data_IF_644868594220
#
_entry.id   IF_644868594220
#
_cell.length_a   1.000
_cell.length_b   1.000
_cell.length_c   1.000
_cell.angle_alpha   90.00
_cell.angle_beta   90.00
_cell.angle_gamma   90.00
#
_symmetry.space_group_name_H-M   'P 1'
#
loop_
_entity.id
_entity.type
_entity.pdbx_description
1 polymer ?
#
# COMPACT_ATOMS: atom_id res chain seq x y z
N UNK A 1 18.37 -28.58 1.70
CA UNK A 1 16.85 -28.37 0.77
C UNK A 1 16.10 -28.77 1.00
N UNK A 2 14.93 -27.89 2.02
CA UNK A 2 13.90 -28.34 2.53
C UNK A 2 12.78 -28.49 1.55
N UNK A 3 12.66 -27.67 0.51
CA UNK A 3 11.80 -28.77 -0.57
C UNK A 3 11.95 -29.96 -1.06
N UNK A 4 13.38 -30.01 -0.97
CA UNK A 4 13.83 -31.99 -1.59
C UNK A 4 12.94 -32.50 -0.10
N UNK A 5 13.18 -31.94 0.96
CA UNK A 5 12.77 -32.48 2.15
C UNK A 5 11.12 -32.63 2.32
N UNK A 6 10.57 -31.88 2.40
CA UNK A 6 8.96 -32.13 1.91
C UNK A 6 8.50 -33.12 1.17
N UNK A 7 9.26 -32.90 0.00
CA UNK A 7 8.71 -33.84 -1.28
C UNK A 7 8.86 -35.49 -0.50
N UNK A 8 9.91 -35.55 -0.27
CA UNK A 8 10.48 -37.07 0.31
C UNK A 8 9.51 -36.98 1.66
N UNK A 9 9.24 -36.67 2.50
CA UNK A 9 8.54 -36.53 3.23
C UNK A 9 6.94 -37.14 3.23
N UNK A 10 6.62 -36.44 2.06
CA UNK A 10 4.96 -36.33 1.80
C UNK A 10 4.93 -37.74 0.56
N UNK A 11 6.12 -38.25 0.28
CA UNK A 11 5.89 -39.40 -0.34
C UNK A 11 5.68 -40.79 0.09
N UNK A 12 6.26 -40.79 1.52
CA UNK A 12 6.35 -41.59 2.71
C UNK A 12 4.62 -40.99 3.75
N UNK A 13 3.64 -40.91 3.44
CA UNK A 13 2.60 -40.25 4.29
C UNK A 13 1.94 -41.21 4.61
N UNK A 14 1.28 -41.36 5.98
CA UNK A 14 1.09 -42.33 6.67
C UNK A 14 2.35 -43.34 7.58
N UNK A 15 3.53 -42.93 7.16
CA UNK A 15 4.42 -43.45 7.92
C UNK A 15 4.96 -42.21 9.12
N UNK A 16 4.81 -42.95 10.12
CA UNK A 16 5.21 -41.82 11.34
C UNK A 16 5.06 -40.81 11.50
N UNK A 17 6.07 -39.76 11.83
CA UNK A 17 5.64 -38.09 12.03
C UNK A 17 5.38 -37.63 10.15
N UNK A 18 6.15 -38.29 9.34
CA UNK A 18 6.43 -37.90 7.47
C UNK A 18 5.01 -36.56 7.29
N UNK A 19 3.83 -36.84 7.71
CA UNK A 19 2.92 -35.68 7.55
C UNK A 19 3.34 -34.30 8.23
N UNK A 20 3.79 -34.28 9.57
CA UNK A 20 4.26 -32.79 10.61
C UNK A 20 5.36 -32.84 9.61
N UNK A 21 6.14 -33.48 9.42
CA UNK A 21 7.70 -32.87 9.25
C UNK A 21 7.72 -32.52 7.82
N UNK A 22 6.30 -33.08 6.97
CA UNK A 22 6.62 -32.42 5.36
C UNK A 22 6.18 -31.07 5.44
N UNK A 23 4.59 -30.19 6.88
CA UNK A 23 4.48 -29.23 7.03
C UNK A 23 5.73 -28.56 7.25
N UNK A 24 6.16 -28.87 8.45
CA UNK A 24 7.51 -28.49 8.79
C UNK A 24 8.49 -27.98 7.62
N UNK A 25 9.06 -29.02 7.13
CA UNK A 25 9.76 -28.59 5.88
C UNK A 25 9.27 -27.16 4.77
N UNK A 26 8.22 -27.34 4.46
CA UNK A 26 7.19 -26.65 3.74
C UNK A 26 7.42 -25.00 4.36
N UNK A 27 6.91 -24.80 5.86
CA UNK A 27 7.11 -23.44 6.09
C UNK A 27 8.57 -23.19 6.59
N UNK A 28 9.04 -23.92 7.20
CA UNK A 28 10.93 -23.84 7.26
C UNK A 28 11.51 -23.38 5.53
N UNK A 29 11.07 -23.72 4.56
CA UNK A 29 11.68 -23.26 3.34
C UNK A 29 11.18 -21.91 3.37
N UNK A 30 9.75 -21.47 3.35
CA UNK A 30 9.19 -20.65 3.27
C UNK A 30 9.68 -19.49 4.00
N UNK A 31 9.63 -19.85 4.88
CA UNK A 31 10.62 -18.81 6.12
C UNK A 31 12.31 -18.47 5.55
N UNK A 32 12.50 -19.18 5.39
CA UNK A 32 14.65 -18.80 4.38
C UNK A 32 14.32 -17.93 3.61
N UNK A 33 13.53 -18.52 2.87
CA UNK A 33 13.39 -17.42 1.26
C UNK A 33 12.38 -16.11 1.59
N UNK A 34 12.05 -16.09 2.54
CA UNK A 34 10.65 -15.08 3.09
C UNK A 34 9.99 -14.72 2.13
N UNK A 35 8.89 -15.98 1.96
CA UNK A 35 8.37 -15.89 1.16
C UNK A 35 6.84 -16.13 2.15
N UNK A 36 6.03 -15.94 1.80
CA UNK A 36 4.21 -16.51 2.50
C UNK A 36 4.43 -17.16 3.33
N UNK A 37 5.18 -17.19 4.29
CA UNK A 37 4.98 -18.28 5.87
C UNK A 37 4.08 -17.87 6.63
N UNK A 38 3.55 -16.73 6.82
CA UNK A 38 2.88 -16.31 7.99
C UNK A 38 1.30 -16.89 7.69
N UNK A 39 0.88 -17.42 6.14
CA UNK A 39 -0.59 -17.93 6.14
C UNK A 39 -0.55 -19.61 6.69
N UNK A 40 0.43 -20.38 7.12
CA UNK A 40 0.33 -21.47 7.50
C UNK A 40 0.79 -21.46 9.29
N UNK A 41 0.75 -20.51 10.08
CA UNK A 41 0.70 -20.20 11.66
C UNK A 41 -0.14 -21.85 12.02
N UNK A 42 -1.19 -21.70 11.55
CA UNK A 42 -2.18 -22.70 12.41
C UNK A 42 -1.64 -24.29 11.69
N UNK A 43 -1.46 -24.33 10.71
CA UNK A 43 -0.38 -25.61 10.37
C UNK A 43 0.48 -26.25 11.11
N UNK A 44 1.64 -25.27 11.55
CA UNK A 44 2.43 -25.32 12.50
C UNK A 44 2.20 -25.62 13.10
N UNK A 45 1.11 -24.61 14.61
CA UNK A 45 0.67 -25.02 15.66
C UNK A 45 0.31 -26.50 15.81
N UNK A 46 -0.41 -26.90 14.82
CA UNK A 46 -0.81 -27.83 14.73
C UNK A 46 -0.11 -29.11 14.92
N UNK A 47 1.52 -29.27 14.71
CA UNK A 47 2.65 -29.92 14.76
C UNK A 47 2.70 -30.73 15.98
N UNK A 48 2.49 -31.99 16.13
CA UNK A 48 3.07 -33.09 17.42
C UNK A 48 3.84 -34.24 16.97
N UNK A 49 4.77 -34.25 17.23
CA UNK A 49 5.34 -35.21 16.74
C UNK A 49 5.27 -36.28 18.04
N UNK A 50 5.06 -37.71 17.41
CA UNK A 50 4.94 -38.84 18.12
C UNK A 50 6.35 -39.55 18.55
N UNK A 51 7.31 -39.89 17.32
CA UNK A 51 8.22 -40.57 16.97
C UNK A 51 9.34 -40.04 16.83
N UNK A 52 9.62 -39.15 16.12
CA UNK A 52 10.80 -37.87 15.93
C UNK A 52 10.67 -36.69 16.86
N UNK A 53 10.63 -37.06 18.01
CA UNK A 53 10.52 -36.13 19.10
C UNK A 53 11.76 -34.83 19.20
N UNK A 54 12.82 -35.58 19.26
CA UNK A 54 13.96 -34.57 18.82
C UNK A 54 13.97 -33.34 18.02
N UNK A 55 12.87 -33.72 16.60
CA UNK A 55 12.51 -31.93 15.51
C UNK A 55 11.60 -31.11 16.53
N UNK A 56 10.56 -31.96 17.50
CA UNK A 56 9.72 -30.53 18.04
C UNK A 56 10.46 -29.02 18.70
N UNK A 57 11.18 -29.18 18.91
CA UNK A 57 12.26 -28.49 19.47
C UNK A 57 12.27 -27.23 17.98
N UNK A 58 12.66 -27.76 17.10
CA UNK A 58 13.07 -26.64 15.69
C UNK A 58 11.66 -26.62 15.28
N UNK A 59 10.17 -27.34 15.52
CA UNK A 59 9.00 -27.12 14.96
C UNK A 59 8.51 -25.69 15.78
N UNK A 60 8.67 -25.34 17.23
CA UNK A 60 8.07 -24.43 18.56
C UNK A 60 9.42 -23.26 18.10
N UNK A 61 10.74 -23.46 17.69
CA UNK A 61 10.62 -22.73 17.28
C UNK A 61 10.76 -21.67 15.98
N UNK A 62 11.03 -22.35 15.08
CA UNK A 62 10.02 -21.95 13.54
C UNK A 62 8.78 -21.22 13.58
N UNK A 63 7.62 -21.86 14.90
CA UNK A 63 6.68 -21.63 15.17
C UNK A 63 6.58 -20.31 15.46
N UNK A 64 7.69 -19.93 16.70
CA UNK A 64 7.96 -18.99 17.52
C UNK A 64 8.31 -17.60 16.77
N UNK A 65 8.96 -18.02 15.82
CA UNK A 65 9.47 -16.69 14.68
C UNK A 65 8.39 -16.40 13.74
N UNK A 66 7.49 -17.63 12.91
CA UNK A 66 7.06 -16.57 12.30
C UNK A 66 5.64 -16.10 13.37
N UNK A 67 4.98 -16.06 14.36
CA UNK A 67 4.30 -15.70 15.10
C UNK A 67 5.21 -14.17 15.49
N UNK A 68 6.38 -13.67 15.37
CA UNK A 68 7.14 -12.80 15.54
C UNK A 68 6.80 -11.65 14.26
N UNK A 69 6.98 -12.76 13.27
CA UNK A 69 7.11 -12.07 11.84
C UNK A 69 5.80 -11.69 11.10
N UNK A 70 4.65 -12.21 11.78
CA UNK A 70 3.19 -11.44 11.46
C UNK A 70 2.62 -10.60 12.61
N UNK A 71 3.20 -10.33 14.04
CA UNK A 71 3.02 -9.25 14.45
C UNK A 71 4.12 -8.09 14.10
N UNK A 72 5.30 -7.99 14.04
CA UNK A 72 6.01 -7.26 13.40
C UNK A 72 5.66 -6.43 12.19
N UNK A 73 4.63 -7.66 11.37
CA UNK A 73 3.99 -6.85 9.97
C UNK A 73 2.65 -6.06 10.07
N UNK A 74 2.03 -6.41 11.27
CA UNK A 74 0.85 -5.85 11.77
C UNK A 74 1.09 -4.56 12.55
N UNK A 75 2.25 -4.91 13.48
CA UNK A 75 2.98 -3.19 13.73
C UNK A 75 3.22 -2.31 12.93
N UNK A 76 3.62 -2.99 11.28
CA UNK A 76 4.20 -1.95 10.99
C UNK A 76 3.35 -1.12 10.50
N UNK A 77 2.34 -2.11 9.68
CA UNK A 77 1.04 -1.61 8.85
C UNK A 77 0.63 -0.61 9.38
N UNK A 78 -0.04 -0.76 10.47
CA UNK A 78 0.01 -0.42 11.61
C UNK A 78 0.10 0.93 12.06
N UNK A 79 1.15 1.57 12.27
CA UNK A 79 1.99 2.61 12.18
C UNK A 79 2.30 3.25 10.73
N UNK A 80 2.22 2.54 9.55
CA UNK A 80 2.45 3.21 8.18
C UNK A 80 0.28 3.83 8.04
N UNK A 81 -0.29 3.34 8.26
CA UNK A 81 -2.06 3.74 8.60
C UNK A 81 -1.79 5.01 9.29
N UNK A 82 -1.23 5.39 10.80
CA UNK A 82 -0.83 6.09 11.66
C UNK A 82 -0.48 7.58 11.19
N UNK A 83 0.50 7.17 10.37
CA UNK A 83 1.26 7.76 9.55
C UNK A 83 0.50 8.91 8.65
N UNK A 84 -0.21 8.11 7.83
CA UNK A 84 -0.75 8.72 6.56
C UNK A 84 -2.23 9.13 6.89
N UNK A 85 -2.79 8.76 7.89
CA UNK A 85 -3.80 9.48 8.89
C UNK A 85 -3.13 11.48 9.73
N UNK A 86 -2.03 11.23 10.22
CA UNK A 86 -1.32 12.44 10.75
C UNK A 86 -0.87 13.56 9.27
N UNK A 87 -0.59 12.72 8.25
CA UNK A 87 -0.43 13.32 7.23
C UNK A 87 -1.66 14.24 6.43
N UNK A 88 -2.47 13.06 6.11
CA UNK A 88 -3.63 14.11 5.80
C UNK A 88 -4.45 14.95 6.89
N UNK A 89 -4.46 14.74 7.96
CA UNK A 89 -5.27 16.18 9.22
C UNK A 89 -4.09 17.04 8.99
N UNK A 90 -2.84 17.45 8.63
CA UNK A 90 -1.75 18.28 8.25
C UNK A 90 -2.19 18.73 7.56
N UNK A 91 -2.59 18.55 6.14
CA UNK A 91 -2.34 18.83 5.18
C UNK A 91 -3.93 19.29 4.57
N UNK A 92 -4.80 18.82 5.16
CA UNK A 92 -6.45 19.55 5.74
C UNK A 92 -6.46 20.41 6.65
N UNK A 93 -5.83 20.50 7.66
CA UNK A 93 -4.98 21.76 8.21
C UNK A 93 -4.52 23.56 8.09
N UNK A 94 -3.65 22.38 6.80
CA UNK A 94 -3.10 23.92 6.12
C UNK A 94 -3.88 24.46 4.90
N UNK A 95 -4.62 23.66 4.24
CA UNK A 95 -5.20 24.01 3.14
C UNK A 95 -6.81 24.92 3.33
N UNK A 96 -7.55 23.68 4.59
CA UNK A 96 -8.68 24.18 4.79
C UNK A 96 -9.25 25.97 5.01
N UNK A 97 -10.30 26.24 4.03
CA UNK A 97 -10.61 27.68 3.91
C UNK A 97 -10.04 28.28 2.86
N UNK A 98 -8.56 27.77 2.32
CA UNK A 98 -7.89 28.79 1.11
C UNK A 98 -8.63 28.47 -0.29
N UNK A 99 -8.44 29.28 -0.92
CA UNK A 99 -8.57 29.04 -2.52
C UNK A 99 -7.00 28.21 -2.84
N UNK A 100 -7.33 27.35 -3.98
CA UNK A 100 -6.66 26.49 -4.40
C UNK A 100 -5.01 27.82 -4.55
N UNK A 101 -3.64 27.43 -4.12
CA UNK A 101 -2.75 28.31 -4.45
C UNK A 101 -1.41 27.85 -5.46
N UNK A 102 -0.68 28.22 -6.36
CA UNK A 102 0.39 27.36 -7.27
C UNK A 102 1.17 26.92 -6.03
N UNK A 103 1.54 25.94 -6.48
CA UNK A 103 2.37 24.49 -5.31
C UNK A 103 2.12 23.62 -4.44
N UNK A 104 0.47 23.83 -4.48
CA UNK A 104 -0.47 22.98 -3.77
C UNK A 104 -0.43 21.66 -4.24
N UNK A 105 -0.62 20.56 -3.58
CA UNK A 105 -0.61 19.23 -4.19
C UNK A 105 -1.86 19.35 -4.35
N UNK A 106 -1.61 18.56 -6.03
CA UNK A 106 -3.49 17.91 -6.76
C UNK A 106 -4.35 17.28 -5.40
N UNK A 107 -3.88 16.24 -4.75
CA UNK A 107 -4.99 15.56 -4.26
C UNK A 107 -5.19 16.42 -2.58
N UNK A 108 -4.44 17.61 -2.32
CA UNK A 108 -4.97 18.78 -1.41
C UNK A 108 -5.86 19.77 -2.11
N UNK A 109 -6.35 19.97 -3.23
CA UNK A 109 -6.93 20.78 -3.37
C UNK A 109 -9.10 20.57 -3.15
N UNK A 110 -9.28 18.57 -2.68
CA UNK A 110 -10.32 18.96 -2.03
C UNK A 110 -10.52 19.33 -0.74
N UNK A 111 -9.61 19.90 -0.33
CA UNK A 111 -9.32 20.77 1.65
C UNK A 111 -9.63 22.08 1.18
N UNK A 112 -9.54 23.00 -0.26
CA UNK A 112 -9.52 24.22 -0.28
C UNK A 112 -11.59 24.49 -0.01
N UNK A 113 -11.31 25.95 -0.15
CA UNK A 113 -12.97 26.49 -0.01
C UNK A 113 -13.34 26.53 -1.28
N UNK A 114 -13.24 26.03 -2.33
CA UNK A 114 -13.41 25.17 -3.73
C UNK A 114 -13.79 23.62 -3.21
N UNK A 115 -13.69 22.89 -2.81
CA UNK A 115 -13.56 21.47 -2.79
C UNK A 115 -12.99 20.90 -3.64
N UNK A 116 -13.00 19.61 -3.84
CA UNK A 116 -12.64 19.13 -4.86
C UNK A 116 -13.20 19.28 -6.14
N UNK A 117 -12.24 18.76 -7.32
CA UNK A 117 -12.46 19.35 -8.64
C UNK A 117 -13.85 18.97 -9.11
N UNK A 118 -14.46 19.57 -9.84
CA UNK A 118 -15.84 18.88 -10.76
C UNK A 118 -15.39 17.82 -12.18
N UNK A 119 -14.26 18.45 -12.73
CA UNK A 119 -13.76 17.71 -13.76
C UNK A 119 -12.47 17.64 -13.78
N UNK A 120 -11.80 16.87 -13.93
CA UNK A 120 -10.11 16.72 -14.22
C UNK A 120 -10.04 16.14 -15.94
N UNK A 121 -9.21 17.02 -16.72
CA UNK A 121 -8.96 16.51 -18.20
C UNK A 121 -7.22 16.14 -17.97
N UNK A 122 -7.10 15.00 -19.08
CA UNK A 122 -5.16 14.63 -19.19
C UNK A 122 -5.87 15.77 -20.47
N UNK A 123 -4.02 16.33 -20.39
CA UNK A 123 -3.89 17.52 -21.36
C UNK A 123 -2.75 16.47 -22.30
N UNK A 124 -2.98 15.95 -23.17
CA UNK A 124 -2.55 14.47 -23.79
C UNK A 124 -1.14 15.21 -24.91
N UNK A 125 -1.74 16.50 -25.24
CA UNK A 125 -0.65 17.39 -26.58
C UNK A 125 0.24 18.25 -25.75
N UNK A 126 -0.05 18.62 -24.60
CA UNK A 126 1.18 18.98 -23.78
C UNK A 126 2.37 18.09 -23.58
N UNK A 127 1.47 16.14 -22.70
CA UNK A 127 2.38 15.49 -22.62
C UNK A 127 3.39 14.62 -23.96
N UNK A 128 3.07 15.29 -25.11
CA UNK A 128 3.32 14.73 -26.40
C UNK A 128 4.81 15.92 -26.60
N UNK A 129 4.51 16.91 -26.35
CA UNK A 129 5.71 17.99 -26.44
C UNK A 129 6.55 18.15 -25.66
N UNK A 130 6.36 17.92 -24.30
CA UNK A 130 7.53 17.57 -23.44
C UNK A 130 7.62 16.34 -22.85
N UNK A 131 9.01 15.57 -22.95
CA UNK A 131 9.40 14.16 -22.63
C UNK A 131 9.05 14.24 -20.87
N UNK A 132 8.59 13.24 -20.47
CA UNK A 132 8.87 12.82 -18.99
C UNK A 132 7.63 13.63 -18.30
N UNK A 133 6.39 14.44 -18.91
CA UNK A 133 5.82 15.35 -18.33
C UNK A 133 4.65 14.84 -18.18
N UNK A 134 3.40 15.16 -17.32
CA UNK A 134 2.09 14.68 -16.84
C UNK A 134 1.55 16.14 -16.75
N UNK A 135 0.50 16.71 -17.58
CA UNK A 135 -0.85 17.58 -16.67
C UNK A 135 -2.19 17.47 -16.80
N UNK A 136 -2.69 17.79 -15.95
CA UNK A 136 -4.02 17.27 -16.01
C UNK A 136 -4.94 18.92 -15.67
N UNK A 137 -5.57 19.37 -16.25
CA UNK A 137 -6.42 20.51 -16.03
C UNK A 137 -7.59 20.12 -15.15
N UNK A 138 -8.10 20.76 -14.09
CA UNK A 138 -8.85 20.89 -13.29
C UNK A 138 -10.04 22.20 -13.30
N UNK A 139 -11.41 21.58 -13.15
CA UNK A 139 -12.33 22.98 -13.23
C UNK A 139 -13.54 22.61 -12.47
N UNK A 140 -13.59 23.28 -11.42
CA UNK A 140 -15.05 23.88 -10.80
C UNK A 140 -16.12 24.96 -11.12
N UNK A 141 -17.39 24.12 -11.31
CA UNK A 141 -18.49 24.69 -12.02
C UNK A 141 -19.06 25.26 -10.87
N UNK A 142 -19.76 26.90 -10.92
CA UNK A 142 -20.69 27.52 -10.35
C UNK A 142 -22.02 26.56 -10.27
N UNK A 143 -23.25 27.44 -9.33
CA UNK A 143 -24.40 26.43 -9.44
C UNK A 143 -25.15 26.52 -11.13
N UNK A 144 -24.40 27.70 -11.43
CA UNK A 144 -25.03 28.43 -12.91
C UNK A 144 -24.15 27.44 -14.26
N UNK A 145 -23.50 26.27 -13.63
CA UNK A 145 -22.77 24.98 -14.66
C UNK A 145 -21.66 25.94 -15.39
N UNK A 146 -21.41 27.09 -15.09
CA UNK A 146 -20.72 28.13 -15.41
C UNK A 146 -19.14 27.84 -14.96
N UNK A 147 -17.81 27.62 -15.64
CA UNK A 147 -16.80 27.39 -15.23
C UNK A 147 -16.52 28.59 -13.76
N UNK A 148 -16.70 28.09 -12.20
CA UNK A 148 -16.00 29.35 -11.55
C UNK A 148 -14.13 29.19 -11.15
N UNK A 149 -13.77 28.17 -11.60
CA UNK A 149 -12.35 28.10 -11.52
C UNK A 149 -11.62 26.67 -12.26
N UNK A 150 -10.85 27.42 -12.50
CA UNK A 150 -9.63 26.34 -13.27
C UNK A 150 -8.14 26.36 -12.82
N UNK A 151 -7.71 25.26 -13.24
CA UNK A 151 -6.20 25.29 -13.18
C UNK A 151 -5.40 24.13 -13.54
N UNK A 152 -4.30 24.16 -13.76
CA UNK A 152 -3.79 22.98 -14.33
C UNK A 152 -2.75 22.50 -12.95
N UNK A 153 -2.53 21.12 -12.69
CA UNK A 153 -1.86 20.46 -12.74
C UNK A 153 -0.61 19.87 -13.29
N UNK A 154 0.32 19.74 -13.06
CA UNK A 154 1.53 19.17 -13.16
C UNK A 154 2.35 18.57 -12.69
N UNK A 155 3.10 17.40 -13.25
CA UNK A 155 4.22 16.13 -12.62
C UNK A 155 5.19 16.16 -13.79
N UNK A 156 6.50 16.41 -12.76
CA UNK A 156 7.73 15.51 -14.03
C UNK A 156 8.08 14.35 -13.39
N UNK A 157 8.82 13.89 -14.47
CA UNK A 157 9.74 12.50 -13.68
C UNK A 157 10.22 12.31 -12.25
N UNK A 158 10.07 11.56 -11.64
CA UNK A 158 10.12 11.86 -10.13
C UNK A 158 9.80 12.49 -9.01
N UNK A 159 8.56 13.16 -9.41
CA UNK A 159 7.65 13.46 -8.64
C UNK A 159 6.41 12.82 -8.37
N UNK A 160 6.40 12.75 -6.92
CA UNK A 160 5.24 11.78 -6.21
C UNK A 160 3.95 12.19 -6.48
N UNK A 161 3.80 13.31 -6.73
CA UNK A 161 2.04 13.83 -7.09
C UNK A 161 2.05 15.09 -7.96
N UNK A 162 0.98 14.74 -8.63
CA UNK A 162 0.89 16.29 -9.23
C UNK A 162 0.91 17.63 -8.29
N UNK A 163 1.65 18.74 -8.55
CA UNK A 163 1.12 19.66 -8.32
C UNK A 163 0.31 21.05 -9.13
N UNK A 164 -0.19 21.96 -8.15
CA UNK A 164 -1.18 23.09 -9.12
C UNK A 164 0.03 24.28 -9.58
N UNK A 165 -0.37 24.04 -10.55
CA UNK A 165 0.79 25.26 -11.88
C UNK A 165 0.57 26.45 -12.07
N UNK A 166 -0.93 26.44 -12.47
CA UNK A 166 -1.69 27.85 -12.82
C UNK A 166 -3.16 27.58 -12.02
N UNK A 167 -3.53 28.63 -11.50
CA UNK A 167 -4.80 28.84 -10.76
C UNK A 167 -5.66 29.98 -10.89
N UNK A 168 -7.28 29.89 -11.84
CA UNK A 168 -7.32 31.17 -11.95
C UNK A 168 -9.00 31.04 -11.27
N UNK A 169 -9.67 31.94 -10.66
CA UNK A 169 -10.75 32.34 -10.25
C UNK A 169 -11.80 33.18 -10.56
N UNK A 170 -13.00 32.66 -11.11
CA UNK A 170 -13.94 33.37 -11.79
C UNK A 170 -15.04 33.78 -11.02
N UNK A 171 -14.65 34.84 -9.73
CA UNK A 171 -16.29 35.24 -9.10
C UNK A 171 -17.24 35.41 -10.18
N UNK A 172 -18.25 34.68 -9.37
CA UNK A 172 -20.36 35.14 -10.15
C UNK A 172 -20.14 36.46 -10.50
N UNK A 173 -20.69 37.37 -11.29
CA UNK A 173 -20.57 38.59 -11.28
C UNK A 173 -21.94 38.76 -10.72
N UNK A 174 -22.20 39.64 -9.82
CA UNK A 174 -22.93 40.47 -8.64
C UNK A 174 -24.22 40.93 -8.95
#
# INVERSE_FOLDING_TARGET
DYAAAEQRFSSLSGYRDAEPLAVYCKYAGLYQDRTDYAGGLDELASISLQYDTDWQKDVDVLESRVVYYRIASVRERQAAVEEAVKWEQSRKKQYSGRLPVKGMPMSCLKYTSLGAPDKEVKCRDFDRLVENHRSISVYWYGSNGKVLAAGTCYKREGDSEFMLYTFSYYPPSS
#
